data_IF_051855582121
#
_entry.id   IF_051855582121
#
_cell.length_a   1.000
_cell.length_b   1.000
_cell.length_c   1.000
_cell.angle_alpha   90.00
_cell.angle_beta   90.00
_cell.angle_gamma   90.00
#
_symmetry.space_group_name_H-M   'P 1'
#
loop_
_entity.id
_entity.type
_entity.pdbx_description
1 polymer ?
#
# COMPACT_ATOMS: atom_id res chain seq x y z
N UNK A 1 3.43 14.60 -9.69
CA UNK A 1 5.05 13.85 -10.88
C UNK A 1 5.70 13.90 -10.49
N UNK A 2 6.99 13.03 -9.80
CA UNK A 2 8.31 12.92 -9.50
C UNK A 2 9.45 13.71 -10.80
N UNK A 3 10.19 13.68 -10.26
CA UNK A 3 11.58 14.33 -11.13
C UNK A 3 12.60 13.70 -11.02
N UNK A 4 13.62 13.66 -11.62
CA UNK A 4 15.22 13.04 -11.71
C UNK A 4 15.99 14.03 -11.30
N UNK A 5 16.56 14.41 -10.79
CA UNK A 5 17.69 15.53 -10.50
C UNK A 5 19.22 15.26 -10.50
N UNK A 6 19.95 15.97 -11.10
CA UNK A 6 21.29 14.91 -11.15
C UNK A 6 21.95 16.23 -12.42
N UNK A 7 23.43 16.16 -11.72
CA UNK A 7 25.18 17.19 -12.68
C UNK A 7 24.95 16.67 -13.64
N UNK A 8 25.01 15.35 -13.74
CA UNK A 8 25.79 15.16 -15.25
C UNK A 8 24.35 14.84 -16.41
N UNK A 9 24.57 15.27 -17.18
CA UNK A 9 23.01 15.28 -18.19
C UNK A 9 23.21 13.78 -18.55
N UNK A 10 22.54 12.57 -18.24
CA UNK A 10 22.16 11.33 -18.98
C UNK A 10 22.25 11.45 -20.27
N UNK A 11 22.83 10.79 -21.47
CA UNK A 11 23.38 10.09 -22.27
C UNK A 11 22.49 9.17 -22.77
N UNK A 12 21.77 8.60 -24.23
CA UNK A 12 21.36 7.51 -24.35
C UNK A 12 22.34 6.53 -24.76
N UNK A 13 22.21 5.17 -23.41
CA UNK A 13 23.22 4.47 -24.00
C UNK A 13 22.92 3.33 -24.78
N UNK A 14 23.57 2.64 -24.60
CA UNK A 14 23.39 0.99 -25.76
C UNK A 14 21.53 0.48 -25.56
N UNK A 15 21.14 0.09 -26.56
CA UNK A 15 19.66 0.02 -27.04
C UNK A 15 18.69 0.92 -26.26
N UNK A 16 18.78 2.10 -26.79
CA UNK A 16 17.80 2.82 -26.18
C UNK A 16 17.46 3.30 -24.58
N UNK A 17 18.19 2.55 -23.89
CA UNK A 17 18.17 2.87 -22.61
C UNK A 17 19.12 4.29 -22.24
N UNK A 18 17.76 4.89 -21.25
CA UNK A 18 18.76 6.09 -20.58
C UNK A 18 19.69 5.76 -18.96
N UNK A 19 20.76 6.31 -19.11
CA UNK A 19 21.19 5.19 -17.41
C UNK A 19 20.60 6.26 -16.42
N UNK A 20 20.87 6.06 -15.39
CA UNK A 20 20.21 6.75 -14.35
C UNK A 20 21.01 6.75 -12.92
N UNK A 21 22.59 6.20 -13.06
CA UNK A 21 24.17 6.49 -12.49
C UNK A 21 24.04 7.92 -12.37
N UNK A 22 24.33 8.41 -10.97
CA UNK A 22 24.05 9.97 -10.14
C UNK A 22 22.63 10.68 -10.10
N UNK A 23 22.34 10.29 -10.59
CA UNK A 23 20.86 11.05 -10.58
C UNK A 23 19.67 10.23 -9.44
N UNK A 24 18.95 11.13 -8.82
CA UNK A 24 18.20 11.16 -7.55
C UNK A 24 17.13 11.01 -7.88
N UNK A 25 15.91 10.06 -8.04
CA UNK A 25 14.76 10.39 -7.95
C UNK A 25 14.33 11.18 -6.53
N UNK A 26 13.38 12.18 -6.66
CA UNK A 26 12.22 12.71 -6.04
C UNK A 26 10.57 12.82 -6.38
N UNK A 27 10.16 11.63 -5.77
CA UNK A 27 8.96 10.96 -6.10
C UNK A 27 7.85 11.97 -5.56
N UNK A 28 8.01 13.32 -4.76
CA UNK A 28 7.27 14.22 -4.37
C UNK A 28 7.74 15.76 -4.19
N UNK A 29 8.04 15.99 -5.45
CA UNK A 29 8.56 17.93 -5.33
C UNK A 29 7.70 18.54 -4.56
N UNK A 30 6.70 18.20 -4.15
CA UNK A 30 5.65 19.41 -3.24
C UNK A 30 5.92 19.43 -1.53
N UNK A 31 6.77 18.36 -1.34
CA UNK A 31 7.11 17.97 -0.23
C UNK A 31 8.89 17.80 -0.19
N UNK A 32 9.25 18.47 1.50
CA UNK A 32 10.29 18.62 1.12
C UNK A 32 11.18 17.29 1.19
N UNK A 33 12.29 17.17 0.70
CA UNK A 33 12.91 16.17 0.22
C UNK A 33 13.66 15.44 1.49
N UNK A 34 13.25 14.41 1.48
CA UNK A 34 13.69 13.51 2.80
C UNK A 34 15.29 12.78 2.46
N UNK A 35 16.03 12.78 1.07
CA UNK A 35 16.72 12.46 0.95
C UNK A 35 17.88 13.30 0.90
N UNK A 36 19.27 13.47 1.89
CA UNK A 36 20.24 14.27 1.39
C UNK A 36 20.98 14.78 0.51
N UNK A 37 20.99 13.22 -0.39
CA UNK A 37 21.36 14.14 -1.86
C UNK A 37 20.55 15.20 -2.73
N UNK A 38 19.20 14.66 -2.50
CA UNK A 38 18.41 15.88 -3.05
C UNK A 38 18.27 17.21 -2.73
N UNK A 39 18.66 17.39 -1.05
CA UNK A 39 19.19 18.71 -0.23
C UNK A 39 20.45 19.28 -1.26
N UNK A 40 21.45 18.37 -1.36
CA UNK A 40 22.81 19.03 -1.59
C UNK A 40 22.54 19.32 -3.58
N UNK A 41 21.87 18.88 -3.96
CA UNK A 41 21.48 19.47 -4.93
C UNK A 41 20.22 20.77 -5.30
N UNK A 42 20.50 21.19 -4.34
CA UNK A 42 19.33 22.38 -4.01
C UNK A 42 17.43 22.68 -3.95
N UNK A 43 17.26 21.28 -3.71
CA UNK A 43 15.79 20.67 -4.11
C UNK A 43 15.20 21.26 -2.40
N UNK A 44 14.40 21.85 -2.73
CA UNK A 44 13.14 22.37 -1.46
C UNK A 44 11.79 22.14 -2.23
N UNK A 45 10.80 22.01 -1.21
CA UNK A 45 9.49 21.88 -1.06
C UNK A 45 8.62 22.89 -2.57
N UNK A 46 8.32 22.92 -3.15
CA UNK A 46 7.85 23.14 -4.17
C UNK A 46 8.82 24.46 -5.19
N UNK A 47 9.64 24.23 -5.24
CA UNK A 47 11.24 24.39 -5.42
C UNK A 47 12.75 23.31 -6.53
N UNK A 48 12.14 23.61 -7.67
CA UNK A 48 12.79 22.47 -8.60
C UNK A 48 14.20 23.10 -8.95
N UNK A 49 15.41 23.09 -8.88
CA UNK A 49 16.92 23.48 -9.29
C UNK A 49 16.22 22.85 -11.28
N UNK A 50 15.82 23.98 -11.94
CA UNK A 50 15.98 23.39 -13.39
C UNK A 50 17.01 23.10 -14.19
N UNK A 51 18.31 23.80 -13.26
CA UNK A 51 19.78 23.34 -14.03
C UNK A 51 20.12 22.17 -14.23
N UNK A 52 19.45 21.61 -13.23
CA UNK A 52 20.29 19.45 -12.54
C UNK A 52 18.24 18.87 -13.01
N UNK A 53 17.66 19.33 -13.71
CA UNK A 53 16.34 18.65 -13.90
C UNK A 53 16.99 17.76 -15.41
N UNK A 54 16.53 16.09 -15.11
CA UNK A 54 17.31 15.56 -16.00
C UNK A 54 16.25 14.56 -16.61
N UNK A 55 15.05 14.32 -15.42
CA UNK A 55 13.87 13.52 -15.78
C UNK A 55 12.65 13.81 -15.36
N UNK A 56 11.41 13.37 -15.57
CA UNK A 56 10.46 13.25 -15.16
C UNK A 56 9.96 11.93 -14.75
N UNK A 57 9.11 11.99 -12.99
CA UNK A 57 8.48 10.33 -13.37
C UNK A 57 6.91 11.14 -13.31
N UNK A 58 6.31 9.84 -13.57
CA UNK A 58 5.32 9.95 -13.77
C UNK A 58 3.99 8.97 -13.99
N UNK A 59 3.18 8.50 -13.46
CA UNK A 59 2.33 7.25 -12.72
C UNK A 59 0.98 7.33 -14.14
N UNK A 60 0.73 6.21 -14.46
CA UNK A 60 -0.31 6.21 -15.82
C UNK A 60 -0.09 5.19 -16.34
N UNK A 61 -1.56 4.42 -17.11
CA UNK A 61 -1.80 3.35 -17.74
C UNK A 61 -0.68 3.25 -19.03
N UNK A 62 -0.62 3.99 -19.59
CA UNK A 62 0.11 3.79 -20.44
C UNK A 62 1.19 5.44 -20.73
N UNK A 63 1.93 5.37 -21.36
CA UNK A 63 3.21 6.51 -21.73
C UNK A 63 2.71 8.02 -22.66
N UNK A 64 1.67 7.29 -23.06
CA UNK A 64 0.76 8.65 -24.13
C UNK A 64 1.00 9.87 -23.32
N UNK A 65 -0.20 9.74 -22.37
CA UNK A 65 -0.32 10.90 -21.35
C UNK A 65 0.56 11.63 -20.89
N UNK A 66 1.70 10.45 -20.08
CA UNK A 66 3.00 11.46 -19.81
C UNK A 66 3.83 12.32 -20.86
N UNK A 67 3.87 11.57 -21.64
CA UNK A 67 4.43 12.70 -22.96
C UNK A 67 3.90 13.54 -23.60
N UNK A 68 2.79 13.40 -23.39
CA UNK A 68 1.49 14.91 -24.04
C UNK A 68 1.93 16.01 -22.80
N UNK A 69 1.93 15.68 -21.44
CA UNK A 69 1.92 16.42 -20.74
C UNK A 69 3.56 17.07 -20.48
N UNK A 70 4.55 15.92 -20.41
CA UNK A 70 5.99 16.77 -21.02
C UNK A 70 6.20 17.69 -22.12
N UNK A 71 5.29 17.16 -23.73
CA UNK A 71 5.61 18.25 -24.42
C UNK A 71 4.66 19.79 -24.16
N UNK A 72 3.78 19.44 -23.37
CA UNK A 72 2.86 20.17 -22.95
C UNK A 72 3.88 21.51 -22.46
N UNK A 73 4.24 21.34 -20.98
CA UNK A 73 5.39 21.70 -20.54
C UNK A 73 6.21 22.74 -21.11
N UNK A 74 7.17 21.98 -22.24
CA UNK A 74 8.07 23.07 -22.99
C UNK A 74 7.34 23.79 -24.22
N UNK A 75 6.56 23.56 -24.68
CA UNK A 75 5.49 24.17 -25.46
C UNK A 75 4.98 26.20 -24.77
N UNK A 76 4.30 25.43 -23.66
CA UNK A 76 3.62 26.76 -23.04
C UNK A 76 3.90 26.64 -21.40
N UNK A 77 4.31 27.20 -21.19
CA UNK A 77 4.68 27.90 -19.82
C UNK A 77 3.50 28.22 -19.21
N UNK A 78 2.16 27.65 -18.88
CA UNK A 78 1.09 27.84 -18.55
C UNK A 78 1.17 29.00 -17.12
N UNK A 79 0.34 29.95 -17.48
CA UNK A 79 0.00 30.76 -16.28
C UNK A 79 -1.56 30.11 -15.40
N UNK A 80 -1.43 29.82 -14.41
CA UNK A 80 -2.30 29.32 -12.99
C UNK A 80 -3.14 30.57 -13.03
N UNK A 81 -4.36 30.27 -13.40
CA UNK A 81 -5.34 31.35 -12.97
C UNK A 81 -5.46 31.41 -11.57
N UNK A 82 -5.85 31.93 -10.96
CA UNK A 82 -5.64 32.92 -9.60
C UNK A 82 -6.89 32.26 -8.54
N UNK A 83 -8.04 31.60 -9.23
CA UNK A 83 -8.64 31.30 -8.16
C UNK A 83 -8.88 29.86 -7.58
N UNK A 84 -9.22 29.81 -6.48
CA UNK A 84 -9.07 28.60 -5.56
C UNK A 84 -10.51 27.96 -5.51
N UNK A 85 -10.64 26.36 -6.59
CA UNK A 85 -12.05 26.16 -6.39
C UNK A 85 -11.97 25.40 -4.90
N UNK A 86 -13.15 25.82 -4.21
CA UNK A 86 -13.80 25.41 -3.12
C UNK A 86 -13.96 23.87 -3.13
N UNK A 87 -12.77 22.80 -2.97
CA UNK A 87 -13.20 21.26 -3.11
C UNK A 87 -13.19 20.91 -1.54
N UNK A 88 -13.86 20.10 -1.15
CA UNK A 88 -14.30 19.15 -0.38
C UNK A 88 -13.01 17.94 -0.16
N UNK A 89 -12.13 17.78 0.10
CA UNK A 89 -11.11 16.74 0.08
C UNK A 89 -11.07 16.25 1.93
N UNK A 90 -11.68 15.35 2.33
CA UNK A 90 -11.69 14.70 3.05
C UNK A 90 -9.71 14.02 3.53
N UNK A 91 -9.77 13.74 5.20
CA UNK A 91 -8.23 12.97 5.62
C UNK A 91 -8.03 11.77 5.02
N UNK A 92 -7.08 11.38 4.55
CA UNK A 92 -6.39 10.25 4.40
C UNK A 92 -7.23 9.04 5.34
N UNK A 93 -7.88 8.09 5.07
CA UNK A 93 -8.29 6.95 5.94
C UNK A 93 -7.05 6.81 6.68
N UNK A 94 -7.17 5.90 8.38
CA UNK A 94 -6.35 6.17 8.78
C UNK A 94 -5.99 4.39 8.69
N UNK A 95 -4.18 3.99 9.11
CA UNK A 95 -4.07 2.74 8.64
C UNK A 95 -5.17 1.92 9.96
N UNK A 96 -5.15 0.52 9.81
CA UNK A 96 -5.65 -0.10 10.89
C UNK A 96 -4.96 -0.16 11.85
N UNK A 97 -5.35 -0.19 13.45
CA UNK A 97 -5.00 -0.29 14.57
C UNK A 97 -5.17 -2.11 14.74
N UNK A 98 -5.99 -3.22 14.63
CA UNK A 98 -5.88 -3.97 14.92
C UNK A 98 -5.74 -5.14 13.71
N UNK A 99 -4.84 -6.19 13.85
CA UNK A 99 -4.76 -6.50 12.62
C UNK A 99 -4.06 -8.13 13.27
N UNK A 100 -5.09 -9.61 12.93
CA UNK A 100 -4.98 -10.80 13.09
C UNK A 100 -4.45 -11.53 11.62
N UNK A 101 -3.30 -11.84 12.14
CA UNK A 101 -2.29 -12.66 10.79
C UNK A 101 -2.64 -14.36 10.97
N UNK A 102 -2.93 -15.04 10.24
CA UNK A 102 -2.87 -16.13 9.86
C UNK A 102 -1.94 -17.11 9.19
N UNK A 103 -1.20 -17.92 10.00
CA UNK A 103 0.38 -18.17 9.24
C UNK A 103 1.67 -17.48 9.17
N UNK A 104 2.41 -17.35 9.19
CA UNK A 104 3.68 -17.37 9.27
C UNK A 104 4.35 -16.82 7.64
N UNK A 105 5.15 -16.58 7.85
CA UNK A 105 6.03 -16.09 6.68
C UNK A 105 7.28 -14.75 6.90
N UNK A 106 7.83 -13.98 5.69
CA UNK A 106 8.67 -13.07 6.05
C UNK A 106 8.04 -11.62 6.17
N UNK A 107 6.64 -12.13 5.75
CA UNK A 107 5.71 -10.83 5.87
C UNK A 107 5.26 -10.08 7.12
N UNK A 108 4.97 -11.10 7.73
CA UNK A 108 4.89 -10.65 9.27
C UNK A 108 5.81 -9.60 10.00
N UNK A 109 7.30 -9.68 9.73
CA UNK A 109 7.76 -8.56 10.32
C UNK A 109 7.86 -7.26 9.77
N UNK A 110 7.70 -7.47 8.20
CA UNK A 110 7.20 -6.10 7.41
C UNK A 110 6.14 -5.67 7.95
N UNK A 111 5.00 -6.31 7.77
CA UNK A 111 3.76 -6.13 8.22
C UNK A 111 3.44 -5.60 10.11
N UNK A 112 4.18 -6.07 10.89
CA UNK A 112 4.67 -5.53 12.48
C UNK A 112 5.45 -4.30 12.57
N UNK A 113 6.33 -4.00 11.60
CA UNK A 113 7.39 -2.52 11.05
C UNK A 113 6.38 -1.53 11.00
N UNK A 114 5.69 -1.88 9.96
CA UNK A 114 5.13 -0.70 9.37
C UNK A 114 3.83 -0.39 10.32
N UNK A 115 3.03 -1.34 10.80
CA UNK A 115 1.57 -1.24 11.50
C UNK A 115 2.41 -0.45 12.53
N UNK A 116 3.27 -0.68 13.40
CA UNK A 116 4.21 0.09 14.50
C UNK A 116 4.60 1.42 14.40
N UNK A 117 4.89 1.76 12.90
CA UNK A 117 5.03 3.16 12.37
C UNK A 117 4.24 3.36 12.17
N UNK A 118 3.25 3.13 11.87
CA UNK A 118 2.10 4.31 11.37
C UNK A 118 0.86 4.41 12.24
N UNK A 119 0.87 3.90 13.37
CA UNK A 119 -0.18 3.65 14.04
C UNK A 119 0.00 3.41 15.72
N UNK A 120 -0.51 4.72 16.33
CA UNK A 120 -0.17 4.66 18.07
C UNK A 120 -0.74 3.08 18.73
N UNK A 121 -0.67 2.57 19.45
CA UNK A 121 -1.12 1.05 20.09
C UNK A 121 -1.41 0.29 18.91
N UNK A 122 -0.34 0.09 18.09
CA UNK A 122 -0.58 -0.96 17.17
C UNK A 122 -1.18 -2.15 17.83
N UNK A 123 -2.19 -2.97 17.28
CA UNK A 123 -2.21 -4.46 17.78
C UNK A 123 -2.25 -5.81 16.83
N UNK A 124 -1.34 -6.59 17.02
CA UNK A 124 -1.22 -7.14 15.84
C UNK A 124 -1.40 -8.68 16.59
N UNK A 125 -1.76 -9.78 16.49
CA UNK A 125 -1.57 -10.84 16.70
C UNK A 125 -1.39 -11.67 15.64
N UNK A 126 -0.83 -12.80 15.53
CA UNK A 126 -0.16 -13.92 15.06
C UNK A 126 -0.79 -15.39 15.04
N UNK A 127 -1.85 -15.87 14.26
CA UNK A 127 -1.87 -17.36 14.75
C UNK A 127 -1.36 -17.96 14.05
N UNK A 128 -0.96 -19.07 14.24
CA UNK A 128 0.28 -19.86 14.49
C UNK A 128 0.18 -21.79 14.44
N UNK A 129 0.58 -21.98 13.46
CA UNK A 129 0.44 -23.58 13.72
C UNK A 129 1.24 -24.26 15.08
N UNK A 130 2.24 -24.16 15.61
CA UNK A 130 2.89 -24.25 16.28
C UNK A 130 4.04 -24.97 16.22
N UNK A 131 4.49 -25.53 15.38
CA UNK A 131 5.42 -26.15 15.29
C UNK A 131 7.00 -25.87 15.48
N UNK A 132 7.60 -26.18 15.84
CA UNK A 132 8.90 -25.71 16.45
C UNK A 132 9.68 -25.34 15.61
N UNK A 133 10.14 -25.68 14.61
CA UNK A 133 11.02 -25.04 13.47
C UNK A 133 10.51 -24.06 12.74
N UNK A 134 9.45 -23.60 12.74
CA UNK A 134 8.06 -22.76 11.77
C UNK A 134 8.47 -21.37 13.17
N UNK A 135 8.32 -22.07 14.22
CA UNK A 135 8.43 -20.63 15.59
C UNK A 135 9.99 -19.86 15.45
N UNK A 136 10.69 -21.16 15.19
CA UNK A 136 12.10 -20.44 15.31
C UNK A 136 12.37 -19.65 13.94
N UNK A 137 11.96 -19.57 13.01
CA UNK A 137 11.82 -18.74 11.75
C UNK A 137 10.96 -18.04 11.72
N UNK A 138 10.01 -18.21 12.71
CA UNK A 138 8.99 -16.48 12.99
C UNK A 138 10.34 -15.93 13.25
N UNK A 139 10.68 -16.38 15.06
CA UNK A 139 11.65 -15.01 15.73
C UNK A 139 12.94 -14.85 15.10
N UNK A 140 13.85 -15.73 13.97
CA UNK A 140 14.42 -14.87 13.67
C UNK A 140 14.26 -13.91 12.35
N UNK A 141 13.17 -13.82 11.60
CA UNK A 141 12.50 -12.92 10.56
C UNK A 141 12.23 -11.66 12.14
N UNK A 142 11.32 -11.78 12.85
CA UNK A 142 11.07 -11.19 14.00
C UNK A 142 12.44 -10.00 14.39
N UNK A 143 13.24 -10.46 15.00
CA UNK A 143 14.52 -10.42 15.34
C UNK A 143 15.40 -9.57 14.60
N UNK A 144 15.51 -10.27 13.06
CA UNK A 144 16.07 -9.36 12.14
C UNK A 144 15.18 -7.79 11.92
N UNK A 145 13.98 -7.77 12.25
CA UNK A 145 13.33 -6.80 12.19
C UNK A 145 13.24 -5.57 13.40
N UNK A 146 14.35 -6.40 14.44
CA UNK A 146 14.14 -5.54 15.82
C UNK A 146 13.19 -5.52 16.62
N UNK A 147 12.49 -6.80 16.50
CA UNK A 147 11.19 -6.83 17.39
C UNK A 147 11.82 -8.16 18.05
N UNK A 148 11.87 -8.07 19.33
CA UNK A 148 12.22 -9.76 20.49
C UNK A 148 10.86 -10.06 20.70
N UNK A 149 10.64 -11.42 20.46
CA UNK A 149 9.35 -12.50 21.52
C UNK A 149 9.82 -12.48 22.37
N UNK A 150 9.24 -12.57 23.76
CA UNK A 150 9.71 -12.71 24.85
C UNK A 150 8.62 -13.84 25.42
N UNK A 151 8.77 -14.96 25.92
CA UNK A 151 7.79 -15.68 26.58
C UNK A 151 7.01 -15.17 27.84
N UNK A 152 5.67 -15.09 27.47
CA UNK A 152 4.51 -14.81 28.95
C UNK A 152 4.59 -16.07 29.58
N UNK A 153 3.89 -15.58 30.88
CA UNK A 153 3.31 -16.56 32.45
C UNK A 153 2.62 -17.96 31.15
N UNK A 154 1.29 -17.24 30.65
CA UNK A 154 0.83 -18.49 30.22
C UNK A 154 1.27 -19.20 29.04
N UNK A 155 2.53 -19.03 28.68
CA UNK A 155 3.43 -19.28 27.59
C UNK A 155 3.40 -19.45 26.31
N UNK A 156 2.33 -17.94 26.00
CA UNK A 156 2.66 -17.46 24.47
C UNK A 156 3.47 -16.39 24.68
N UNK A 157 3.88 -16.09 23.05
CA UNK A 157 5.07 -15.48 22.93
C UNK A 157 4.28 -13.70 22.90
N UNK A 158 5.27 -13.07 23.33
CA UNK A 158 4.46 -11.30 22.81
C UNK A 158 5.96 -10.41 22.92
N UNK A 159 5.52 -9.40 21.65
CA UNK A 159 6.53 -8.14 22.24
C UNK A 159 5.91 -6.98 22.45
N UNK A 160 6.33 -6.16 22.98
CA UNK A 160 5.86 -4.65 22.62
C UNK A 160 6.77 -4.07 21.41
N UNK A 161 5.98 -3.23 21.15
CA UNK A 161 6.33 -2.50 19.87
C UNK A 161 6.38 -0.73 20.37
N UNK A 162 6.99 -0.09 19.14
CA UNK A 162 6.71 1.15 19.46
C UNK A 162 5.74 2.20 19.73
N UNK A 163 5.20 2.94 20.07
CA UNK A 163 3.93 3.97 20.51
C UNK A 163 3.16 2.99 21.09
N UNK A 164 3.49 2.53 21.89
CA UNK A 164 2.69 1.63 23.01
C UNK A 164 1.69 0.12 22.32
N UNK A 165 2.43 0.18 20.97
CA UNK A 165 1.48 -1.32 20.36
C UNK A 165 2.46 -2.61 20.94
N UNK A 166 1.37 -3.64 20.85
CA UNK A 166 2.03 -4.73 21.21
C UNK A 166 1.47 -6.30 19.79
N UNK A 167 2.76 -7.38 19.65
CA UNK A 167 2.47 -8.21 19.18
C UNK A 167 2.06 -9.29 20.04
N UNK A 168 1.65 -10.47 19.53
CA UNK A 168 1.50 -11.49 19.98
C UNK A 168 1.31 -12.53 19.52
N UNK A 169 2.11 -13.76 19.51
CA UNK A 169 1.94 -14.82 18.77
C UNK A 169 1.49 -15.87 20.02
N UNK A 170 0.23 -16.72 18.86
CA UNK A 170 -0.55 -17.52 19.63
C UNK A 170 -0.88 -18.84 18.49
N UNK A 171 -0.69 -19.91 19.04
CA UNK A 171 0.08 -21.27 18.29
C UNK A 171 -1.00 -22.53 19.01
N UNK A 172 -2.05 -22.78 17.86
CA UNK A 172 -2.61 -24.19 18.52
C UNK A 172 -2.10 -25.18 18.65
N UNK A 173 -1.93 -26.31 20.04
CA UNK A 173 -1.43 -27.19 20.00
C UNK A 173 -1.52 -28.52 19.16
N UNK A 174 -2.48 -28.43 17.97
CA UNK A 174 -2.96 -29.38 17.38
C UNK A 174 -2.34 -29.27 15.95
N UNK A 175 -1.89 -27.96 15.57
CA UNK A 175 -0.88 -27.45 14.41
C UNK A 175 -1.59 -26.72 13.73
N UNK A 176 -3.03 -26.30 14.02
CA UNK A 176 -4.08 -25.62 13.05
C UNK A 176 -4.14 -24.48 13.22
N UNK A 177 -3.35 -23.56 12.72
CA UNK A 177 -3.14 -21.30 12.92
C UNK A 177 -5.07 -21.04 12.65
N UNK A 178 -5.37 -21.81 11.68
CA UNK A 178 -6.80 -20.94 11.24
C UNK A 178 -7.96 -21.26 12.86
N UNK A 179 -7.69 -22.83 13.53
CA UNK A 179 -8.52 -22.89 14.82
C UNK A 179 -8.13 -21.62 16.08
N UNK A 180 -7.24 -21.25 16.08
CA UNK A 180 -6.11 -20.26 16.54
C UNK A 180 -6.69 -19.31 16.35
N UNK A 181 -7.13 -18.38 15.10
CA UNK A 181 -7.50 -17.81 14.62
C UNK A 181 -9.24 -17.30 14.91
N UNK A 182 -9.55 -18.36 14.45
CA UNK A 182 -11.13 -18.01 15.12
C UNK A 182 -11.24 -18.15 16.43
N UNK A 183 -10.40 -18.65 17.36
CA UNK A 183 -10.59 -18.86 19.12
C UNK A 183 -10.64 -17.56 18.98
N UNK A 184 -9.42 -16.92 18.75
CA UNK A 184 -9.11 -15.00 19.06
C UNK A 184 -10.36 -14.49 18.25
N UNK A 185 -10.68 -14.80 17.16
CA UNK A 185 -12.10 -13.76 16.59
C UNK A 185 -13.16 -14.14 17.92
N UNK A 186 -12.94 -15.09 18.51
CA UNK A 186 -14.55 -15.48 19.01
C UNK A 186 -14.48 -14.01 20.37
N UNK A 187 -13.35 -14.28 20.48
CA UNK A 187 -13.25 -12.62 22.31
C UNK A 187 -12.46 -11.16 21.84
N UNK A 188 -12.08 -11.10 20.51
CA UNK A 188 -11.41 -10.12 20.22
C UNK A 188 -11.93 -9.76 18.57
N UNK A 189 -11.91 -7.68 18.31
CA UNK A 189 -12.27 -7.54 17.29
C UNK A 189 -10.74 -7.17 16.74
N UNK A 190 -10.97 -7.48 15.39
CA UNK A 190 -9.97 -6.54 14.49
C UNK A 190 -10.59 -5.90 13.09
N UNK A 191 -9.59 -4.88 12.93
CA UNK A 191 -10.43 -4.05 11.84
C UNK A 191 -9.36 -5.37 9.89
N UNK A 192 -8.64 -5.79 10.20
CA UNK A 192 -8.50 -6.91 9.21
C UNK A 192 -7.78 -8.16 9.66
N UNK A 193 -8.38 -8.96 8.96
CA UNK A 193 -7.48 -10.07 8.74
C UNK A 193 -6.39 -11.18 7.66
N UNK A 194 -5.30 -11.19 7.75
CA UNK A 194 -4.46 -11.52 6.83
C UNK A 194 -4.01 -12.84 7.21
N UNK A 195 -4.86 -13.52 5.52
CA UNK A 195 -4.33 -15.12 5.05
C UNK A 195 -2.55 -14.84 4.47
N UNK A 196 -2.08 -15.22 5.11
CA UNK A 196 -0.61 -15.55 4.88
C UNK A 196 -0.44 -16.79 3.93
N UNK A 197 0.11 -17.08 2.49
CA UNK A 197 0.23 -18.32 1.66
C UNK A 197 1.90 -19.05 2.31
N UNK A 198 1.40 -20.06 2.92
CA UNK A 198 2.74 -20.49 3.58
C UNK A 198 3.65 -21.20 1.67
N UNK A 199 4.69 -20.44 1.81
CA UNK A 199 5.82 -21.09 0.67
C UNK A 199 5.63 -22.30 0.72
N UNK A 200 6.18 -23.11 2.04
CA UNK A 200 6.84 -24.47 2.34
C UNK A 200 5.39 -25.57 1.99
N UNK A 201 3.78 -25.15 2.10
CA UNK A 201 2.94 -26.08 1.86
C UNK A 201 2.61 -26.64 0.48
N UNK A 202 2.65 -28.05 0.02
CA UNK A 202 1.45 -28.40 -1.08
C UNK A 202 0.36 -27.82 -1.05
N UNK A 203 0.36 -27.27 -2.14
CA UNK A 203 -1.50 -27.11 -2.71
C UNK A 203 -1.59 -25.31 -1.29
N UNK A 204 -0.75 -24.74 -1.40
CA UNK A 204 -0.91 -23.35 -0.62
C UNK A 204 -1.91 -22.96 -1.15
N UNK A 205 -2.30 -22.33 -2.04
CA UNK A 205 -3.20 -21.74 -2.69
C UNK A 205 -5.02 -22.43 -1.78
N UNK A 206 -5.14 -23.78 -2.09
CA UNK A 206 -6.09 -24.14 -1.85
C UNK A 206 -7.04 -24.32 -0.72
N UNK A 207 -5.03 -23.83 0.75
CA UNK A 207 -5.24 -24.29 2.10
C UNK A 207 -5.69 -22.20 2.39
N UNK A 208 -5.09 -21.42 1.54
CA UNK A 208 -5.57 -19.94 1.85
C UNK A 208 -7.03 -19.99 1.49
N UNK A 209 -7.53 -20.69 0.30
CA UNK A 209 -9.04 -20.39 -0.07
C UNK A 209 -9.71 -21.61 0.74
N UNK A 210 -9.65 -22.62 1.62
CA UNK A 210 -10.27 -23.11 2.61
C UNK A 210 -10.45 -22.37 3.90
N UNK A 211 -9.35 -21.53 4.29
CA UNK A 211 -8.97 -20.53 5.39
C UNK A 211 -9.94 -19.18 5.31
N UNK A 212 -10.18 -19.05 3.89
CA UNK A 212 -11.28 -18.09 3.83
C UNK A 212 -12.74 -18.35 3.79
N UNK A 213 -12.77 -20.00 3.55
CA UNK A 213 -14.18 -20.61 3.45
C UNK A 213 -14.38 -20.48 5.34
N UNK A 214 -13.92 -21.01 6.40
CA UNK A 214 -14.07 -21.27 7.23
C UNK A 214 -14.02 -20.17 8.38
N UNK A 215 -13.45 -18.78 8.02
CA UNK A 215 -13.26 -17.55 7.99
C UNK A 215 -14.90 -17.01 7.82
N UNK A 216 -15.81 -17.17 6.87
CA UNK A 216 -16.49 -16.56 6.09
C UNK A 216 -17.86 -17.05 7.05
N UNK A 217 -17.50 -18.51 6.99
CA UNK A 217 -18.29 -19.32 7.95
C UNK A 217 -18.83 -18.55 9.45
N UNK A 218 -17.50 -18.43 9.74
CA UNK A 218 -17.30 -17.77 11.32
C UNK A 218 -17.98 -16.26 11.46
N UNK A 219 -17.90 -15.75 10.20
CA UNK A 219 -18.08 -14.33 10.42
C UNK A 219 -19.82 -14.14 9.79
N UNK A 220 -20.21 -15.00 9.25
CA UNK A 220 -21.79 -14.70 9.09
C UNK A 220 -22.52 -15.14 10.34
N UNK A 221 -21.67 -16.06 11.17
CA UNK A 221 -22.63 -16.14 12.68
C UNK A 221 -22.54 -14.96 13.44
N UNK A 222 -21.79 -13.98 13.12
CA UNK A 222 -21.72 -12.80 14.31
C UNK A 222 -22.48 -11.73 13.35
N UNK A 223 -23.30 -10.95 14.60
CA UNK A 223 -23.64 -9.68 14.29
C UNK A 223 -23.18 -8.23 14.15
N UNK A 224 -21.46 -8.41 14.02
CA UNK A 224 -20.73 -6.97 14.27
C UNK A 224 -20.20 -7.02 13.07
N UNK A 225 -19.76 -5.83 13.14
CA UNK A 225 -18.62 -5.21 11.95
C UNK A 225 -18.00 -6.43 11.53
N UNK A 226 -17.76 -6.83 9.93
CA UNK A 226 -16.92 -7.42 9.57
C UNK A 226 -15.45 -7.10 8.77
N UNK A 227 -14.40 -7.86 9.40
CA UNK A 227 -13.39 -7.46 9.43
C UNK A 227 -12.94 -7.33 7.53
N UNK A 228 -11.64 -6.44 7.48
CA UNK A 228 -11.27 -6.55 5.85
C UNK A 228 -10.38 -7.32 5.98
N UNK A 229 -10.26 -8.79 4.72
CA UNK A 229 -9.56 -9.60 4.59
C UNK A 229 -8.68 -9.86 3.57
N UNK A 230 -7.38 -9.60 3.41
CA UNK A 230 -6.40 -9.69 2.69
C UNK A 230 -6.11 -11.31 2.71
N UNK A 231 -5.93 -12.08 1.39
CA UNK A 231 -5.59 -13.42 1.43
C UNK A 231 -4.61 -13.08 0.37
N UNK A 232 -3.37 -13.70 0.73
CA UNK A 232 -2.11 -13.83 0.37
C UNK A 232 -1.88 -15.56 -0.98
N UNK A 233 -1.80 -15.11 -2.29
CA UNK A 233 -2.07 -16.76 -3.01
C UNK A 233 -1.41 -16.60 -4.07
N UNK A 234 -0.22 -17.43 -4.86
CA UNK A 234 -0.02 -17.80 -5.67
C UNK A 234 -0.83 -17.26 -6.73
N UNK A 235 -2.01 -17.74 -7.31
CA UNK A 235 -3.12 -17.16 -8.27
C UNK A 235 -3.94 -16.69 -8.01
N UNK A 236 -4.10 -15.14 -8.33
CA UNK A 236 -5.22 -14.37 -7.91
C UNK A 236 -6.63 -14.77 -8.43
N UNK A 237 -6.10 -15.49 -10.05
CA UNK A 237 -7.50 -16.01 -11.05
C UNK A 237 -8.24 -17.12 -9.76
N UNK A 238 -7.73 -17.93 -9.07
CA UNK A 238 -8.05 -19.12 -8.54
C UNK A 238 -8.59 -18.39 -7.46
N UNK A 239 -8.45 -17.43 -6.60
CA UNK A 239 -8.68 -16.99 -5.28
C UNK A 239 -10.15 -16.07 -5.60
N UNK A 240 -9.96 -15.30 -6.42
CA UNK A 240 -11.39 -14.97 -7.46
C UNK A 240 -12.63 -15.67 -7.46
N UNK A 241 -12.79 -17.36 -7.26
CA UNK A 241 -13.75 -18.05 -7.31
C UNK A 241 -13.97 -17.85 -5.78
N UNK A 242 -13.06 -17.99 -5.08
CA UNK A 242 -13.27 -18.14 -3.46
C UNK A 242 -13.95 -16.95 -3.00
N UNK A 243 -13.19 -16.01 -3.41
CA UNK A 243 -14.45 -14.34 -3.36
C UNK A 243 -15.85 -14.40 -3.41
N UNK A 244 -15.56 -14.72 -4.60
CA UNK A 244 -17.28 -14.39 -5.26
C UNK A 244 -18.00 -15.63 -4.57
N UNK A 245 -17.94 -16.94 -3.95
CA UNK A 245 -18.32 -17.84 -3.46
C UNK A 245 -18.87 -17.09 -1.59
N UNK A 246 -17.36 -16.47 -1.24
CA UNK A 246 -18.06 -15.92 -0.29
C UNK A 246 -18.69 -14.45 -0.20
N UNK A 247 -18.62 -13.77 -1.32
CA UNK A 247 -20.00 -12.71 -1.60
C UNK A 247 -20.78 -13.07 -1.73
N UNK A 248 -21.05 -14.40 -2.20
CA UNK A 248 -22.48 -14.76 -2.48
C UNK A 248 -23.19 -15.28 -1.44
N UNK A 249 -22.47 -16.22 -0.13
CA UNK A 249 -22.74 -16.67 0.96
C UNK A 249 -23.28 -14.97 1.86
N UNK A 250 -22.77 -14.18 2.01
CA UNK A 250 -23.18 -13.09 2.56
C UNK A 250 -24.49 -12.19 2.43
N UNK A 251 -24.35 -12.37 0.66
CA UNK A 251 -25.74 -11.75 0.11
C UNK A 251 -27.16 -12.54 0.28
N UNK A 252 -26.84 -13.79 0.36
CA UNK A 252 -28.18 -15.10 0.46
C UNK A 252 -28.39 -14.60 2.27
N UNK A 253 -27.65 -14.60 2.84
CA UNK A 253 -28.05 -14.36 4.25
C UNK A 253 -28.68 -12.86 4.56
N UNK A 254 -28.78 -11.98 3.72
CA UNK A 254 -29.41 -10.69 3.77
C UNK A 254 -27.96 -9.62 4.51
N UNK A 255 -26.96 -10.08 4.47
CA UNK A 255 -25.21 -9.52 4.83
C UNK A 255 -24.65 -8.75 4.21
N UNK A 256 -23.98 -7.46 4.30
CA UNK A 256 -22.84 -7.30 3.57
C UNK A 256 -21.69 -8.00 3.60
N UNK A 257 -21.00 -8.46 2.69
CA UNK A 257 -19.91 -8.95 2.48
C UNK A 257 -18.58 -7.69 3.16
N UNK A 258 -18.09 -8.85 3.87
CA UNK A 258 -16.31 -8.63 3.77
C UNK A 258 -15.44 -8.03 2.74
N UNK A 259 -15.09 -6.70 2.64
CA UNK A 259 -14.03 -6.83 1.87
C UNK A 259 -12.89 -7.64 1.59
N UNK A 260 -12.34 -7.80 0.30
CA UNK A 260 -11.72 -9.07 0.14
C UNK A 260 -10.60 -8.45 -0.62
N UNK A 261 -9.20 -8.66 -0.84
CA UNK A 261 -8.45 -8.37 -0.93
C UNK A 261 -7.61 -9.08 -1.49
N UNK A 262 -7.27 -9.73 -2.48
CA UNK A 262 -6.38 -10.97 -3.07
C UNK A 262 -5.38 -10.36 -3.10
N UNK A 263 -4.26 -10.67 -2.95
CA UNK A 263 -2.82 -10.70 -3.11
C UNK A 263 -1.86 -11.83 -3.64
N UNK A 264 -1.45 -11.38 -5.52
CA UNK A 264 -0.41 -12.28 -5.79
C UNK A 264 1.24 -11.62 -5.45
N UNK A 265 1.81 -11.94 -4.79
CA UNK A 265 3.31 -11.77 -4.55
C UNK A 265 4.01 -12.38 -5.42
N UNK A 266 3.91 -13.31 -6.21
CA UNK A 266 4.81 -13.45 -7.09
C UNK A 266 4.15 -13.12 -8.41
N UNK A 267 3.10 -12.45 -8.48
CA UNK A 267 2.62 -11.71 -9.89
C UNK A 267 3.22 -10.02 -9.67
N UNK A 268 2.85 -9.81 -8.36
CA UNK A 268 3.77 -8.09 -7.64
C UNK A 268 5.34 -8.29 -8.30
N UNK A 269 5.89 -9.23 -8.06
CA UNK A 269 7.48 -9.61 -8.35
C UNK A 269 7.67 -9.72 -9.57
N UNK A 270 6.71 -10.28 -10.35
CA UNK A 270 7.17 -10.50 -12.03
C UNK A 270 6.95 -9.30 -12.36
N UNK A 271 5.75 -8.60 -12.02
CA UNK A 271 5.35 -7.16 -12.44
C UNK A 271 6.67 -6.00 -12.42
N UNK A 272 7.22 -6.41 -11.54
CA UNK A 272 8.53 -5.24 -10.42
C UNK A 272 9.86 -6.01 -11.68
N UNK A 273 9.62 -6.88 -12.17
CA UNK A 273 11.15 -7.45 -12.74
C UNK A 273 11.10 -6.86 -13.75
N UNK A 274 9.84 -7.26 -14.30
CA UNK A 274 10.06 -6.78 -15.89
C UNK A 274 10.03 -5.25 -15.87
N UNK A 275 9.55 -4.61 -14.99
CA UNK A 275 9.43 -2.95 -14.75
C UNK A 275 10.54 -2.37 -15.03
N UNK A 276 11.35 -3.10 -14.39
CA UNK A 276 13.08 -2.50 -13.68
C UNK A 276 14.14 -3.01 -14.94
N UNK A 277 13.27 -4.15 -15.77
CA UNK A 277 14.42 -4.50 -17.29
C UNK A 277 14.00 -3.44 -18.25
N UNK A 278 12.84 -2.65 -18.31
CA UNK A 278 12.62 -1.58 -19.01
C UNK A 278 12.63 0.01 -18.75
N UNK A 279 12.32 0.09 -17.40
CA UNK A 279 12.39 1.65 -16.85
C UNK A 279 13.64 1.78 -15.86
N UNK A 280 14.60 2.45 -16.65
CA UNK A 280 15.73 3.19 -15.78
C UNK A 280 15.18 3.76 -14.74
N UNK A 281 16.19 3.23 -13.45
CA UNK A 281 16.07 4.11 -12.17
C UNK A 281 14.69 3.74 -11.12
N UNK A 282 13.75 2.80 -11.92
CA UNK A 282 12.07 2.33 -10.93
C UNK A 282 12.78 1.60 -10.05
N UNK A 283 13.50 1.10 -9.54
CA UNK A 283 13.78 0.17 -8.55
C UNK A 283 13.79 1.25 -7.31
N UNK A 284 14.40 2.85 -7.76
CA UNK A 284 14.44 3.39 -6.11
C UNK A 284 13.34 4.05 -6.49
N UNK A 285 12.63 4.57 -6.92
CA UNK A 285 11.33 5.25 -7.10
C UNK A 285 10.07 4.17 -5.88
N UNK A 286 10.34 2.72 -6.37
CA UNK A 286 9.67 1.90 -5.99
C UNK A 286 9.90 1.46 -4.32
N UNK A 287 11.26 1.46 -4.39
CA UNK A 287 12.09 1.51 -2.69
C UNK A 287 11.37 2.80 -1.65
N UNK A 288 11.21 4.58 -2.12
CA UNK A 288 10.30 5.50 -1.90
C UNK A 288 9.13 5.19 -1.35
N UNK A 289 8.20 4.85 -2.42
CA UNK A 289 7.06 4.26 -2.70
C UNK A 289 6.43 3.42 -1.58
N UNK A 290 7.15 2.53 -1.31
CA UNK A 290 7.09 1.32 -0.98
C UNK A 290 7.98 0.84 0.30
N UNK A 291 8.72 2.07 0.71
CA UNK A 291 9.54 1.87 1.70
C UNK A 291 8.97 2.43 3.12
N UNK A 292 9.47 2.09 4.20
CA UNK A 292 9.25 2.07 5.50
C UNK A 292 8.82 3.66 5.99
N UNK A 293 9.83 4.49 5.18
CA UNK A 293 9.29 6.33 5.61
C UNK A 293 9.45 7.03 4.43
N UNK A 294 8.63 8.34 4.12
CA UNK A 294 8.70 9.13 3.42
C UNK A 294 7.05 9.34 3.09
N UNK A 295 7.55 8.43 1.44
CA UNK A 295 6.24 8.81 0.43
C UNK A 295 5.22 8.07 0.26
N UNK A 296 3.74 7.69 0.68
CA UNK A 296 3.45 6.85 0.06
C UNK A 296 1.97 7.18 -0.45
N UNK A 297 1.30 6.13 -0.84
CA UNK A 297 -0.34 6.18 -1.89
C UNK A 297 -1.32 6.08 -0.60
N UNK A 298 -1.92 7.38 -0.69
CA UNK A 298 -2.66 7.79 0.35
C UNK A 298 -4.13 8.08 -0.73
N UNK A 299 -5.26 7.73 0.21
CA UNK A 299 -6.43 7.87 -0.61
C UNK A 299 -7.51 8.79 0.20
N UNK A 300 -7.93 9.74 -0.50
CA UNK A 300 -8.93 10.50 0.20
C UNK A 300 -10.03 10.84 -0.12
N UNK A 301 -11.16 10.47 0.85
CA UNK A 301 -12.39 10.86 0.41
C UNK A 301 -13.01 12.50 -0.52
N UNK A 302 -13.38 12.14 -1.03
CA UNK A 302 -14.04 13.51 -2.14
C UNK A 302 -15.51 13.41 -2.40
N UNK A 303 -16.02 14.46 -2.13
CA UNK A 303 -17.56 15.20 -1.83
C UNK A 303 -17.86 15.90 -2.75
N UNK A 304 -17.74 15.20 -4.51
CA UNK A 304 -18.02 16.56 -5.19
C UNK A 304 -19.55 17.16 -5.51
N UNK A 305 -19.41 18.37 -5.22
CA UNK A 305 -20.70 19.37 -5.71
C UNK A 305 -21.19 19.78 -6.57
N UNK A 306 -20.13 19.74 -7.03
CA UNK A 306 -19.85 19.87 -8.82
C UNK A 306 -18.59 19.39 -9.66
N UNK A 307 -18.58 18.59 -10.70
CA UNK A 307 -17.63 18.09 -11.74
C UNK A 307 -15.93 19.03 -11.42
N UNK A 308 -15.36 17.51 -10.19
CA UNK A 308 -14.10 18.56 -10.52
C UNK A 308 -13.09 17.75 -11.69
N UNK A 309 -12.32 18.46 -11.55
CA UNK A 309 -11.19 18.13 -12.65
C UNK A 309 -9.24 17.85 -12.02
N UNK A 310 -8.94 17.36 -12.22
CA UNK A 310 -7.11 17.16 -11.58
C UNK A 310 -6.88 17.88 -11.63
N UNK A 311 -7.12 19.12 -12.32
CA UNK A 311 -6.07 20.18 -12.45
C UNK A 311 -6.31 21.01 -11.04
N UNK A 312 -7.49 20.91 -10.22
CA UNK A 312 -8.41 21.66 -9.38
C UNK A 312 -7.82 20.73 -8.41
N UNK A 313 -7.68 19.82 -8.06
CA UNK A 313 -7.27 18.70 -7.16
C UNK A 313 -5.85 18.97 -6.68
N UNK A 314 -5.18 18.94 -8.06
CA UNK A 314 -3.68 18.91 -7.71
C UNK A 314 -3.34 20.59 -7.10
N UNK A 315 -4.24 21.94 -7.10
CA UNK A 315 -3.92 22.65 -6.14
C UNK A 315 -4.29 22.76 -5.32
N UNK A 316 -5.17 22.39 -4.96
CA UNK A 316 -6.03 21.50 -3.68
C UNK A 316 -5.04 20.47 -2.38
N UNK A 317 -4.24 19.98 -3.32
CA UNK A 317 -3.45 19.46 -2.54
C UNK A 317 -2.21 19.62 -2.80
N UNK A 318 -1.48 20.34 -3.25
CA UNK A 318 -0.16 21.28 -3.26
C UNK A 318 -0.27 21.51 -2.13
N UNK A 319 -1.14 22.60 -1.52
CA UNK A 319 -1.06 22.99 0.20
C UNK A 319 -0.50 21.71 1.05
N UNK A 320 -1.22 20.58 0.88
CA UNK A 320 -0.81 19.48 2.10
C UNK A 320 0.48 18.80 1.61
N UNK A 321 1.21 19.39 0.48
CA UNK A 321 2.62 18.34 0.18
C UNK A 321 1.97 17.18 -0.53
N UNK A 322 0.89 17.17 -1.15
CA UNK A 322 0.41 16.34 -1.39
C UNK A 322 0.21 15.98 -3.21
N UNK A 323 0.14 15.10 -3.90
CA UNK A 323 0.44 14.94 -5.90
C UNK A 323 -0.95 13.94 -6.01
N UNK A 324 -1.97 14.53 -6.72
CA UNK A 324 -3.03 13.50 -7.22
C UNK A 324 -2.63 12.40 -8.22
N UNK A 325 -2.69 11.28 -8.46
CA UNK A 325 -2.28 10.09 -9.41
C UNK A 325 -3.81 9.85 -10.03
N UNK A 326 -4.86 9.71 -9.13
CA UNK A 326 -5.72 9.04 -9.80
C UNK A 326 -7.08 9.68 -9.00
N UNK A 327 -8.24 9.35 -9.81
CA UNK A 327 -9.99 9.47 -9.46
C UNK A 327 -10.47 8.01 -9.01
N UNK A 328 -11.06 7.83 -7.94
CA UNK A 328 -12.11 6.92 -8.18
C UNK A 328 -13.16 6.98 -8.18
N UNK A 329 -13.49 6.65 -9.03
CA UNK A 329 -15.11 6.83 -9.30
C UNK A 329 -16.47 5.71 -8.44
N UNK A 330 -17.52 6.23 -8.21
CA UNK A 330 -18.36 5.30 -7.58
C UNK A 330 -18.67 4.16 -8.27
N UNK A 331 -18.52 3.95 -9.50
CA UNK A 331 -18.19 2.53 -10.00
C UNK A 331 -17.45 1.48 -9.60
N UNK A 332 -16.59 2.29 -8.51
CA UNK A 332 -14.68 1.82 -8.10
C UNK A 332 -14.04 1.42 -9.02
N UNK A 333 -14.30 1.72 -10.47
CA UNK A 333 -12.78 2.32 -11.53
C UNK A 333 -12.38 3.37 -10.96
N UNK A 334 -10.64 3.21 -11.56
CA UNK A 334 -10.00 3.84 -10.85
C UNK A 334 -8.97 4.82 -12.19
N UNK A 335 -9.70 5.92 -12.58
CA UNK A 335 -9.21 6.89 -13.42
C UNK A 335 -7.78 7.24 -13.33
N UNK A 336 -7.05 6.28 -14.00
CA UNK A 336 -4.95 6.78 -13.53
C UNK A 336 -4.76 7.68 -14.67
N UNK A 337 -4.45 8.50 -13.82
CA UNK A 337 -3.52 9.99 -14.55
C UNK A 337 -4.83 10.70 -15.64
N UNK A 338 -5.79 11.22 -15.35
CA UNK A 338 -6.50 11.08 -16.52
C UNK A 338 -6.12 12.45 -16.87
N UNK A 339 -6.22 13.08 -18.20
CA UNK A 339 -6.14 14.73 -19.10
C UNK A 339 -6.48 15.13 -17.61
N UNK A 340 -5.79 16.89 -17.73
CA UNK A 340 -5.81 17.54 -16.73
C UNK A 340 -7.01 18.34 -16.58
N UNK A 341 -8.07 18.39 -17.97
CA UNK A 341 -9.29 19.10 -17.97
C UNK A 341 -10.25 18.07 -18.08
N UNK A 342 -10.39 16.76 -18.08
CA UNK A 342 -11.55 16.01 -18.19
C UNK A 342 -11.66 16.12 -16.99
N UNK A 343 -13.75 16.69 -16.60
CA UNK A 343 -14.45 16.87 -15.57
C UNK A 343 -14.85 15.15 -14.89
N UNK A 344 -15.03 15.21 -13.95
CA UNK A 344 -15.50 13.79 -13.00
C UNK A 344 -16.57 14.72 -12.13
N UNK A 345 -17.98 13.86 -12.12
CA UNK A 345 -19.17 14.31 -11.04
C UNK A 345 -19.35 13.23 -10.03
N UNK A 346 -18.81 11.75 -10.70
CA UNK A 346 -19.12 10.57 -9.93
C UNK A 346 -17.61 10.08 -8.99
N UNK A 347 -16.93 11.13 -9.12
CA UNK A 347 -15.71 10.94 -8.25
C UNK A 347 -15.59 11.06 -6.73
N UNK A 348 -15.25 9.48 -5.85
CA UNK A 348 -16.05 9.59 -5.08
C UNK A 348 -14.68 9.43 -4.03
N UNK A 349 -13.35 9.22 -4.46
CA UNK A 349 -11.93 9.60 -4.12
C UNK A 349 -10.79 9.67 -4.95
N UNK A 350 -10.30 10.35 -4.29
CA UNK A 350 -8.30 10.65 -4.97
C UNK A 350 -7.59 9.52 -4.31
N UNK A 351 -7.15 9.22 -5.46
CA UNK A 351 -5.41 8.57 -4.78
C UNK A 351 -4.54 9.87 -4.85
N UNK A 352 -3.82 9.96 -4.02
CA UNK A 352 -2.22 10.49 -4.32
C UNK A 352 -1.29 10.34 -3.32
N UNK A 353 -0.13 10.38 -3.75
CA UNK A 353 1.06 10.59 -3.13
C UNK A 353 1.23 11.38 -1.81
N UNK A 354 1.66 11.12 -0.89
CA UNK A 354 2.02 12.18 -0.19
C UNK A 354 2.65 11.65 1.33
N UNK A 355 3.37 12.75 1.78
CA UNK A 355 3.75 11.42 3.83
C UNK A 355 2.02 11.44 4.49
N UNK A 356 2.53 10.50 5.35
CA UNK A 356 1.33 9.66 6.14
C UNK A 356 2.14 9.50 6.93
N UNK A 357 3.14 10.24 7.71
CA UNK A 357 3.53 10.22 9.05
C UNK A 357 2.44 11.47 9.77
N UNK A 358 1.97 10.88 10.68
CA UNK A 358 1.48 12.21 11.40
C UNK A 358 2.59 13.01 12.20
N UNK A 359 1.91 13.89 12.52
CA UNK A 359 3.34 15.03 13.23
C UNK A 359 3.21 14.77 14.44
#
# INVERSE_FOLDING_TARGET
>A
MGLFLGEVQPRIGEHDLIPTDGLVPWVNPTAAPTDPRLKRLGAEAGKVPARLLRGVIAIGDTYAPVRAYARALTQHPRREPSDRPEIDLGTPRPPPRSILVVGYGDAVASITQRLAGLTDDAHLVVAFDGEPSHVQRLRSVLQRAGVQLEREADGRWGAALDRGGRLEVRSDPHGDAMETALTVLETERFEAVVLLAEADAVDSDARTMLRMMRLAERLLSRDESVPHVLAELASVSKGERARAQLQGAFERAGREPPRVTLVSTEQIRNYFMVHSAFVPGINEVYSQLLGERGQDLVRLPLRPTRPVRLAEIRRALAERGMIPIAFELESGEVALNPPADRAFSDARAVFAIGDVEPD
#
